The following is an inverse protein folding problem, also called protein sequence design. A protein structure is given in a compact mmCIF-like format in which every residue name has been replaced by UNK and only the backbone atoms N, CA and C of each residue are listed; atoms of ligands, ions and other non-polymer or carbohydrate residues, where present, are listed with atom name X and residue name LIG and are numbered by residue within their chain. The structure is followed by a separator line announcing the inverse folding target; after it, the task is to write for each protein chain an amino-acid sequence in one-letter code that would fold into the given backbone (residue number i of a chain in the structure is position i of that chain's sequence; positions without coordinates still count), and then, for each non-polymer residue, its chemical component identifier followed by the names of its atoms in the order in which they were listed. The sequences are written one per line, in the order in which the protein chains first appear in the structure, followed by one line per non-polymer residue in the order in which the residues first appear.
data_IF_282334546015
#
_entry.id   IF_282334546015
#
_cell.length_a   1.000
_cell.length_b   1.000
_cell.length_c   1.000
_cell.angle_alpha   90.00
_cell.angle_beta   90.00
_cell.angle_gamma   90.00
#
_symmetry.space_group_name_H-M   'P 1'
#
loop_
_entity.id
_entity.type
_entity.pdbx_description
1 polymer ?
#
# COMPACT_ATOMS: atom_id res chain seq x y z
N UNK A 1 27.42 -14.02 -23.75
CA UNK A 1 27.84 -12.96 -24.88
C UNK A 1 29.11 -12.67 -24.38
N UNK A 2 29.98 -12.31 -25.90
CA UNK A 2 31.27 -11.96 -25.92
C UNK A 2 31.65 -10.46 -25.66
N UNK A 3 32.06 -9.97 -24.96
CA UNK A 3 32.93 -8.46 -24.95
C UNK A 3 34.86 -9.32 -25.09
N UNK A 4 35.10 -7.97 -25.83
CA UNK A 4 36.24 -8.37 -26.42
C UNK A 4 37.59 -8.43 -24.86
N UNK A 5 37.03 -8.73 -24.32
CA UNK A 5 37.60 -8.97 -22.95
C UNK A 5 37.19 -9.99 -22.26
N UNK A 6 37.84 -11.50 -22.61
CA UNK A 6 37.46 -12.74 -21.53
C UNK A 6 36.09 -13.10 -21.47
N UNK A 7 35.93 -14.28 -21.14
CA UNK A 7 34.71 -15.33 -21.06
C UNK A 7 34.32 -14.89 -19.43
N UNK A 8 32.63 -14.27 -19.33
CA UNK A 8 32.57 -14.16 -18.29
C UNK A 8 31.50 -15.16 -18.58
N UNK A 9 31.79 -16.04 -16.89
CA UNK A 9 31.29 -16.82 -16.24
C UNK A 9 30.06 -16.37 -14.92
N UNK A 10 29.19 -16.39 -15.15
CA UNK A 10 27.97 -16.19 -14.13
C UNK A 10 27.63 -17.12 -13.35
N UNK A 11 27.38 -17.03 -12.10
CA UNK A 11 26.99 -17.84 -11.19
C UNK A 11 26.26 -17.59 -9.90
N UNK A 12 25.24 -17.89 -9.45
CA UNK A 12 24.57 -17.52 -8.17
C UNK A 12 25.41 -17.17 -6.99
N UNK A 13 26.72 -17.53 -6.65
CA UNK A 13 27.64 -16.60 -6.00
C UNK A 13 28.16 -15.31 -6.00
N UNK A 14 28.46 -15.51 -7.33
CA UNK A 14 29.07 -13.95 -7.91
C UNK A 14 28.11 -12.95 -9.09
N UNK A 15 27.34 -13.41 -9.02
CA UNK A 15 26.42 -12.38 -9.99
C UNK A 15 25.81 -11.20 -9.13
N UNK A 16 25.83 -11.05 -8.00
CA UNK A 16 25.68 -9.89 -7.13
C UNK A 16 26.78 -8.80 -7.22
N UNK A 17 27.99 -9.43 -6.28
CA UNK A 17 29.39 -8.90 -7.03
C UNK A 17 29.63 -8.04 -8.44
N UNK A 18 29.41 -9.21 -9.37
CA UNK A 18 29.68 -8.80 -10.48
C UNK A 18 28.82 -7.71 -11.28
N UNK A 19 27.45 -7.53 -10.48
CA UNK A 19 26.62 -6.60 -11.22
C UNK A 19 27.01 -5.29 -10.34
N UNK A 20 27.50 -5.26 -9.27
CA UNK A 20 27.87 -4.11 -8.34
C UNK A 20 29.39 -3.18 -8.89
N UNK A 21 30.03 -4.53 -9.35
CA UNK A 21 31.35 -4.02 -10.19
C UNK A 21 30.88 -3.64 -11.72
N UNK A 22 30.49 -4.18 -12.58
CA UNK A 22 29.75 -3.69 -13.79
C UNK A 22 28.84 -2.71 -13.62
N UNK A 23 28.22 -2.23 -12.69
CA UNK A 23 27.68 -0.82 -12.91
C UNK A 23 28.31 0.29 -12.46
N UNK A 24 29.56 -0.45 -11.25
CA UNK A 24 30.60 1.08 -10.81
C UNK A 24 31.58 1.45 -12.01
N UNK A 25 32.01 0.45 -13.11
CA UNK A 25 32.54 0.63 -14.45
C UNK A 25 31.64 0.94 -15.84
N UNK A 26 30.50 1.23 -15.47
CA UNK A 26 29.21 1.53 -16.76
C UNK A 26 28.96 0.72 -17.77
N UNK A 27 29.42 -0.53 -17.67
CA UNK A 27 28.87 -1.74 -18.43
C UNK A 27 27.97 -2.33 -18.13
N UNK A 28 26.83 -1.16 -19.05
CA UNK A 28 25.16 -1.43 -18.50
C UNK A 28 24.78 -3.05 -19.66
N UNK A 29 25.45 -3.57 -20.59
CA UNK A 29 25.23 -4.57 -20.82
C UNK A 29 25.49 -6.27 -20.46
N UNK A 30 26.54 -5.87 -19.50
CA UNK A 30 26.77 -6.88 -18.64
C UNK A 30 25.44 -7.03 -17.30
N UNK A 31 25.27 -5.91 -16.72
CA UNK A 31 24.15 -5.16 -15.77
C UNK A 31 23.06 -5.97 -16.34
N UNK A 32 22.29 -5.99 -17.65
CA UNK A 32 21.58 -6.33 -18.53
C UNK A 32 21.44 -7.84 -18.33
N UNK A 33 22.35 -8.54 -18.84
CA UNK A 33 22.77 -9.92 -18.87
C UNK A 33 22.56 -10.59 -17.44
N UNK A 34 23.44 -9.68 -16.21
CA UNK A 34 23.31 -10.54 -15.00
C UNK A 34 21.90 -10.70 -14.39
N UNK A 35 21.26 -9.05 -14.45
CA UNK A 35 19.77 -8.98 -14.32
C UNK A 35 18.46 -10.25 -14.94
N UNK A 36 19.04 -10.49 -16.32
CA UNK A 36 18.19 -11.71 -17.10
C UNK A 36 18.57 -12.77 -16.25
N UNK A 37 19.80 -13.21 -16.12
CA UNK A 37 20.25 -14.30 -15.35
C UNK A 37 19.57 -14.44 -13.51
N UNK A 38 19.68 -13.65 -12.70
CA UNK A 38 18.66 -13.36 -11.71
C UNK A 38 17.33 -13.57 -12.13
N UNK A 39 16.47 -12.94 -12.83
CA UNK A 39 15.27 -13.43 -13.24
C UNK A 39 14.68 -14.75 -13.24
N UNK A 40 15.57 -15.52 -14.13
CA UNK A 40 15.38 -17.15 -13.96
C UNK A 40 15.62 -17.83 -12.79
N UNK A 41 16.77 -17.27 -11.78
CA UNK A 41 17.37 -17.79 -10.41
C UNK A 41 16.41 -17.63 -9.35
N UNK A 42 15.03 -16.68 -9.51
CA UNK A 42 14.32 -16.11 -8.24
C UNK A 42 13.57 -17.67 -7.63
N UNK A 43 13.61 -17.30 -6.76
CA UNK A 43 12.98 -18.27 -5.37
C UNK A 43 12.21 -17.47 -5.04
N UNK A 44 11.04 -18.02 -3.76
CA UNK A 44 10.10 -17.78 -2.89
C UNK A 44 10.87 -17.24 -1.80
N UNK A 45 12.45 -17.96 -1.46
CA UNK A 45 12.54 -17.66 -0.44
C UNK A 45 13.29 -16.26 -0.83
N UNK A 46 14.20 -16.08 -1.63
CA UNK A 46 15.75 -14.98 -1.86
C UNK A 46 14.93 -13.96 -2.84
N UNK A 47 13.42 -13.86 -2.72
CA UNK A 47 12.99 -12.96 -3.79
C UNK A 47 13.15 -11.84 -2.86
N UNK A 48 13.21 -11.51 -1.82
CA UNK A 48 13.17 -10.56 -1.07
C UNK A 48 14.36 -9.65 -0.91
N UNK A 49 15.88 -10.78 -0.85
CA UNK A 49 17.27 -10.09 -0.96
C UNK A 49 17.19 -9.49 -2.60
N UNK A 50 16.57 -10.24 -3.31
CA UNK A 50 16.64 -9.81 -4.71
C UNK A 50 16.32 -8.43 -4.63
N UNK A 51 14.93 -8.21 -4.46
CA UNK A 51 13.94 -6.98 -4.41
C UNK A 51 15.04 -6.12 -3.92
N UNK A 52 15.49 -6.08 -2.79
CA UNK A 52 16.49 -5.05 -2.08
C UNK A 52 17.29 -5.19 -2.71
N UNK A 53 18.40 -6.05 -3.57
CA UNK A 53 19.06 -6.00 -4.41
C UNK A 53 18.69 -4.76 -5.69
N UNK A 54 17.77 -5.10 -6.00
CA UNK A 54 17.32 -4.56 -7.03
C UNK A 54 17.54 -2.87 -6.62
N UNK A 55 16.87 -2.60 -5.80
CA UNK A 55 16.54 -1.05 -5.10
C UNK A 55 18.08 -0.19 -5.17
N UNK A 56 19.02 -1.59 -4.07
CA UNK A 56 20.31 -0.79 -4.77
C UNK A 56 20.91 -0.72 -5.76
N UNK A 57 20.96 -1.07 -7.24
CA UNK A 57 21.77 -0.88 -8.03
C UNK A 57 20.74 -0.29 -9.30
N UNK A 58 19.70 0.37 -8.93
CA UNK A 58 18.87 1.06 -9.42
C UNK A 58 17.68 0.34 -10.39
N UNK A 59 17.77 -0.45 -10.84
CA UNK A 59 17.92 -1.48 -11.84
C UNK A 59 15.77 -1.68 -11.77
N UNK A 60 15.35 -0.66 -12.63
CA UNK A 60 13.99 -0.62 -12.12
C UNK A 60 13.22 -2.14 -13.12
N UNK A 61 13.47 -2.95 -14.28
CA UNK A 61 13.54 -4.25 -14.67
C UNK A 61 13.80 -5.03 -13.64
N UNK A 62 14.53 -5.46 -12.91
CA UNK A 62 14.35 -6.35 -12.29
C UNK A 62 13.74 -6.16 -10.46
N UNK A 63 13.40 -4.74 -10.40
CA UNK A 63 12.82 -4.49 -9.33
C UNK A 63 11.33 -4.43 -9.15
N UNK A 64 10.76 -4.75 -10.68
CA UNK A 64 9.38 -4.71 -11.14
C UNK A 64 9.38 -6.01 -11.29
N UNK A 65 9.92 -7.11 -11.67
CA UNK A 65 10.05 -8.25 -11.54
C UNK A 65 9.87 -8.84 -11.03
N UNK A 66 10.76 -8.67 -9.65
CA UNK A 66 10.66 -9.01 -8.22
C UNK A 66 9.39 -8.53 -7.56
N UNK A 67 8.77 -7.39 -7.53
CA UNK A 67 7.96 -7.25 -7.29
C UNK A 67 6.55 -7.75 -7.51
N UNK A 68 6.65 -8.10 -8.66
CA UNK A 68 5.32 -8.75 -9.11
C UNK A 68 5.38 -9.92 -8.95
N UNK A 69 6.73 -10.90 -8.98
CA UNK A 69 6.66 -12.02 -8.16
C UNK A 69 6.79 -12.36 -6.59
N UNK A 70 6.68 -11.24 -5.67
CA UNK A 70 6.27 -11.07 -4.49
C UNK A 70 5.48 -11.26 -4.29
N UNK A 71 4.35 -10.25 -5.06
CA UNK A 71 3.13 -10.40 -4.86
C UNK A 71 2.54 -11.93 -5.40
N UNK A 72 2.81 -12.44 -6.75
CA UNK A 72 2.27 -13.99 -7.35
C UNK A 72 2.36 -14.96 -6.01
N UNK A 73 3.28 -15.03 -5.00
CA UNK A 73 4.19 -16.30 -4.18
C UNK A 73 4.18 -15.64 -2.51
N UNK A 74 3.34 -14.23 -2.26
CA UNK A 74 3.25 -14.06 -1.16
C UNK A 74 2.79 -14.41 -0.09
N UNK A 75 2.43 -15.79 0.01
CA UNK A 75 2.28 -17.10 1.44
C UNK A 75 3.19 -17.16 1.55
N UNK A 76 4.13 -17.93 0.36
CA UNK A 76 5.33 -19.05 0.42
C UNK A 76 6.31 -17.26 1.32
N UNK A 77 6.43 -16.16 0.33
CA UNK A 77 7.20 -15.41 0.99
C UNK A 77 7.64 -14.64 2.50
N UNK A 78 6.10 -14.66 2.76
CA UNK A 78 5.72 -14.10 4.43
C UNK A 78 6.46 -15.43 5.28
N UNK A 79 6.46 -16.76 4.88
CA UNK A 79 6.94 -17.62 6.07
C UNK A 79 8.12 -17.26 5.69
N UNK A 80 9.53 -16.53 5.00
CA UNK A 80 10.82 -16.39 4.94
C UNK A 80 11.36 -15.65 5.84
N UNK A 81 12.60 -16.30 6.34
CA UNK A 81 13.36 -15.24 7.66
C UNK A 81 13.57 -14.03 6.61
N UNK A 82 14.30 -13.79 5.88
CA UNK A 82 14.17 -12.42 4.46
C UNK A 82 12.87 -11.38 4.69
N UNK A 83 11.82 -11.90 4.51
CA UNK A 83 10.76 -11.17 5.12
C UNK A 83 10.86 -10.15 6.21
N UNK A 84 11.57 -10.76 7.64
CA UNK A 84 11.57 -10.15 8.73
C UNK A 84 12.42 -8.82 8.66
N UNK A 85 13.28 -9.53 7.33
CA UNK A 85 14.52 -8.40 7.55
C UNK A 85 14.11 -7.05 6.61
N UNK A 86 12.99 -7.03 6.44
CA UNK A 86 12.39 -5.72 5.46
C UNK A 86 12.58 -4.72 6.59
N UNK A 87 12.91 -3.41 5.26
CA UNK A 87 12.75 -2.41 5.99
C UNK A 87 11.11 -2.17 5.60
N UNK A 88 10.51 -1.20 7.20
CA UNK A 88 9.43 -0.36 7.21
C UNK A 88 8.77 0.20 6.27
N UNK A 89 9.38 0.70 5.46
CA UNK A 89 8.94 1.56 4.25
C UNK A 89 8.90 0.49 3.11
N UNK A 90 9.78 -0.56 2.90
CA UNK A 90 9.46 -1.68 2.00
C UNK A 90 8.43 -2.45 2.11
N UNK A 91 8.02 -3.20 3.26
CA UNK A 91 6.91 -3.78 3.81
C UNK A 91 5.69 -3.06 3.71
N UNK A 92 5.77 -1.85 3.58
CA UNK A 92 4.30 -0.96 4.02
C UNK A 92 4.14 -0.61 2.17
N UNK A 93 5.05 -1.24 1.09
CA UNK A 93 5.18 -0.51 -0.15
C UNK A 93 4.14 -1.93 -0.42
N UNK A 94 4.87 -3.34 -0.41
CA UNK A 94 4.59 -4.54 -0.55
C UNK A 94 2.95 -4.89 0.05
N UNK A 95 2.75 -4.25 1.35
CA UNK A 95 1.28 -4.43 2.16
C UNK A 95 0.68 -3.31 1.06
N UNK A 96 0.88 -2.21 0.98
CA UNK A 96 0.10 -1.34 -0.37
C UNK A 96 -0.76 -1.88 -1.37
N UNK A 97 -0.01 -3.09 -2.18
CA UNK A 97 -0.11 -3.56 -3.46
C UNK A 97 -1.38 -4.05 -3.70
N UNK A 98 -2.25 -3.47 -4.32
CA UNK A 98 -3.33 -5.13 -4.44
C UNK A 98 -3.05 -6.00 -5.10
N UNK A 99 -2.32 -6.12 -5.76
CA UNK A 99 -1.96 -7.12 -6.50
C UNK A 99 -1.19 -8.67 -6.16
N UNK A 100 -1.35 -8.47 -4.59
CA UNK A 100 -1.39 -9.53 -4.17
C UNK A 100 -1.61 -10.91 -3.65
N UNK A 101 -1.72 -11.90 -4.33
CA UNK A 101 -2.28 -13.40 -4.58
C UNK A 101 -2.33 -13.65 -2.95
N UNK A 102 -3.38 -13.32 -2.84
CA UNK A 102 -3.61 -13.59 -1.08
C UNK A 102 -5.28 -13.90 -1.57
N UNK A 103 -5.62 -15.03 -0.60
CA UNK A 103 -7.16 -15.76 -0.16
C UNK A 103 -7.95 -14.90 0.46
N UNK A 104 -7.16 -14.54 1.87
CA UNK A 104 -7.62 -13.71 3.10
C UNK A 104 -6.79 -12.51 3.01
N UNK A 105 -7.19 -11.26 3.54
CA UNK A 105 -6.70 -10.20 4.54
C UNK A 105 -6.28 -10.36 5.94
N UNK A 106 -6.65 -11.10 6.01
CA UNK A 106 -6.01 -12.05 7.36
C UNK A 106 -4.83 -12.46 7.27
N UNK A 107 -4.29 -12.66 5.88
CA UNK A 107 -2.32 -13.20 6.25
C UNK A 107 -2.00 -12.41 5.86
N UNK A 108 -2.23 -11.28 5.33
CA UNK A 108 -1.43 -10.03 5.19
C UNK A 108 -1.66 -9.35 6.67
N UNK A 109 -2.23 -9.50 6.97
CA UNK A 109 -2.46 -8.99 9.00
C UNK A 109 -1.06 -10.05 9.82
N UNK A 110 -1.54 -11.07 9.72
CA UNK A 110 -0.64 -12.17 10.29
C UNK A 110 0.77 -11.81 9.66
N UNK A 111 0.68 -11.56 8.50
CA UNK A 111 2.46 -11.08 8.31
C UNK A 111 2.84 -10.04 8.58
N UNK A 112 2.18 -8.71 8.69
CA UNK A 112 1.98 -7.92 9.23
C UNK A 112 2.79 -7.90 10.96
N UNK A 113 1.95 -8.54 11.60
CA UNK A 113 2.20 -8.74 12.94
C UNK A 113 3.27 -9.73 13.43
N UNK A 114 3.81 -10.68 12.24
CA UNK A 114 5.09 -11.44 12.38
C UNK A 114 6.59 -10.55 12.62
N UNK A 115 6.07 -9.79 11.46
CA UNK A 115 7.34 -8.98 11.26
C UNK A 115 7.13 -7.94 12.18
N UNK A 116 6.47 -7.34 13.27
CA UNK A 116 6.21 -6.21 14.23
C UNK A 116 6.68 -7.54 15.73
N UNK A 117 6.37 -8.75 15.85
CA UNK A 117 6.73 -9.27 16.51
C UNK A 117 8.04 -10.10 17.04
N UNK A 118 8.97 -9.72 15.66
CA UNK A 118 10.30 -10.15 15.98
C UNK A 118 11.55 -9.60 16.46
N UNK A 119 10.74 -7.77 16.53
CA UNK A 119 11.80 -6.73 17.60
C UNK A 119 10.39 -6.07 17.90
N UNK A 120 9.83 -6.85 18.71
CA UNK A 120 8.95 -6.19 19.95
C UNK A 120 8.92 -4.98 20.55
N UNK A 121 10.28 -4.81 20.75
CA UNK A 121 10.70 -3.79 21.08
C UNK A 121 10.54 -2.70 20.68
N UNK A 122 11.14 -2.10 19.14
CA UNK A 122 11.42 -1.16 18.43
C UNK A 122 10.22 -1.16 17.97
N UNK A 123 10.01 -1.95 17.28
CA UNK A 123 8.93 -1.68 16.16
C UNK A 123 7.53 -1.73 16.60
N UNK A 124 7.01 -1.99 17.94
CA UNK A 124 6.02 -2.11 18.74
C UNK A 124 5.27 -0.24 18.09
N UNK A 125 6.21 0.80 17.80
CA UNK A 125 6.29 2.09 17.08
C UNK A 125 5.44 2.33 15.90
N UNK A 126 5.77 1.43 15.48
CA UNK A 126 5.16 1.30 13.92
C UNK A 126 4.21 0.70 13.19
N UNK A 127 3.58 0.15 14.76
CA UNK A 127 2.27 -0.58 14.11
C UNK A 127 0.96 0.11 13.77
N UNK A 128 0.91 1.64 13.90
CA UNK A 128 0.01 2.28 13.34
C UNK A 128 0.21 2.26 11.64
N UNK A 129 1.57 2.88 11.41
CA UNK A 129 2.17 2.71 9.78
C UNK A 129 1.67 0.96 9.11
N UNK A 130 2.41 0.60 10.14
CA UNK A 130 2.21 -0.71 8.84
C UNK A 130 1.09 -1.36 9.31
N UNK A 131 -0.29 -1.17 9.73
CA UNK A 131 -1.56 -1.33 9.99
C UNK A 131 -2.48 -0.48 8.90
N UNK A 132 -1.60 0.71 8.57
CA UNK A 132 -2.38 1.79 8.06
C UNK A 132 -2.99 1.04 6.18
N UNK A 133 -1.91 0.56 5.46
CA UNK A 133 -2.39 0.04 4.24
C UNK A 133 -3.59 -1.50 4.03
N UNK A 134 -3.59 -1.71 5.90
CA UNK A 134 -4.82 -3.25 5.61
C UNK A 134 -6.20 -2.99 5.62
N UNK A 135 -6.73 -3.45 4.90
CA UNK A 135 -8.12 -2.92 4.36
C UNK A 135 -8.88 -3.72 5.58
N UNK A 136 -9.20 -2.90 6.72
CA UNK A 136 -10.11 -3.73 8.03
C UNK A 136 -11.44 -3.94 7.68
N UNK A 137 -11.61 -3.33 6.52
CA UNK A 137 -13.47 -3.96 6.50
C UNK A 137 -13.46 -5.14 5.81
N UNK A 138 -12.69 -6.19 4.98
CA UNK A 138 -12.63 -7.40 4.48
C UNK A 138 -11.78 -8.63 5.87
N UNK A 139 -11.67 -8.11 6.87
CA UNK A 139 -10.73 -8.56 7.87
C UNK A 139 -12.03 -9.55 8.70
N UNK A 140 -12.35 -10.89 8.60
CA UNK A 140 -13.49 -11.10 9.78
C UNK A 140 -12.98 -10.96 11.08
N UNK A 141 -14.00 -10.45 11.90
CA UNK A 141 -13.91 -9.35 13.36
C UNK A 141 -13.54 -10.94 13.97
N UNK A 142 -14.12 -11.88 14.07
CA UNK A 142 -13.95 -13.21 15.32
C UNK A 142 -12.39 -13.78 14.72
N UNK A 143 -11.92 -14.03 13.91
CA UNK A 143 -10.25 -14.35 13.67
C UNK A 143 -9.76 -13.42 14.02
N UNK A 144 -9.23 -12.20 13.97
CA UNK A 144 -9.14 -10.98 14.92
C UNK A 144 -9.42 -11.10 16.54
N UNK A 145 -10.18 -11.45 17.00
CA UNK A 145 -10.61 -11.17 18.45
C UNK A 145 -9.24 -12.74 18.92
N UNK A 146 -9.69 -13.73 18.14
CA UNK A 146 -8.73 -14.68 18.78
C UNK A 146 -7.57 -14.79 18.81
N UNK A 147 -6.72 -13.69 17.58
CA UNK A 147 -5.62 -13.73 17.47
C UNK A 147 -4.76 -12.73 18.86
N UNK A 148 -5.41 -11.22 18.95
CA UNK A 148 -5.50 -10.49 19.80
C UNK A 148 -5.39 -11.58 21.14
N UNK A 149 -6.49 -12.31 21.29
CA UNK A 149 -6.19 -12.94 23.16
C UNK A 149 -4.92 -13.71 23.50
N UNK A 150 -4.62 -14.79 21.61
CA UNK A 150 -3.79 -15.50 21.45
C UNK A 150 -1.80 -14.69 21.82
N UNK A 151 -2.03 -13.29 21.94
CA UNK A 151 -1.34 -12.32 22.11
C UNK A 151 -0.41 -12.54 23.74
N UNK A 152 0.82 -12.86 23.65
CA UNK A 152 1.46 -13.17 24.99
C UNK A 152 1.69 -11.45 25.83
N UNK A 153 2.14 -10.50 24.92
CA UNK A 153 2.65 -9.44 25.65
C UNK A 153 0.93 -8.75 25.50
N UNK A 154 0.51 -8.02 26.55
CA UNK A 154 -0.25 -7.39 27.20
C UNK A 154 -0.67 -6.06 26.61
N UNK A 155 0.91 -5.58 26.49
CA UNK A 155 0.79 -3.72 25.86
C UNK A 155 0.49 -4.01 24.67
N UNK A 156 0.66 -5.04 24.00
CA UNK A 156 0.85 -5.20 22.49
C UNK A 156 -0.68 -5.26 22.03
N UNK A 157 -1.09 -6.32 23.10
CA UNK A 157 -2.46 -6.82 22.86
C UNK A 157 -3.38 -5.62 22.98
N UNK A 158 -3.16 -4.39 24.40
CA UNK A 158 -3.65 -3.35 24.78
C UNK A 158 -3.70 -1.99 23.37
N UNK A 159 -2.56 -1.81 22.88
CA UNK A 159 -2.33 -0.97 21.58
C UNK A 159 -3.25 -1.41 20.67
N UNK A 160 -2.96 -2.90 20.33
CA UNK A 160 -3.90 -3.43 18.99
C UNK A 160 -4.82 -3.31 18.98
N UNK A 161 -5.94 -3.06 20.23
CA UNK A 161 -7.05 -3.91 20.21
C UNK A 161 -7.87 -2.33 20.33
N UNK A 162 -6.99 -1.20 20.61
CA UNK A 162 -7.70 0.40 20.47
C UNK A 162 -7.32 0.72 19.66
N UNK A 163 -6.67 0.42 18.58
CA UNK A 163 -6.71 1.19 17.35
C UNK A 163 -7.42 0.39 16.78
N UNK A 164 -7.56 -0.60 16.61
CA UNK A 164 -8.55 -1.56 16.26
C UNK A 164 -10.24 -1.19 15.79
N UNK A 165 -10.03 -0.71 17.64
CA UNK A 165 -11.27 -0.25 17.90
C UNK A 165 -11.51 1.24 17.03
N UNK A 166 -10.45 1.56 17.01
CA UNK A 166 -10.86 3.42 16.62
C UNK A 166 -10.64 3.18 14.85
N UNK A 167 -10.42 2.27 13.68
CA UNK A 167 -10.30 2.00 12.81
C UNK A 167 -12.16 1.63 12.39
N UNK A 168 -12.60 0.80 13.30
CA UNK A 168 -14.04 0.45 13.63
C UNK A 168 -14.77 1.08 13.38
N UNK A 169 -14.59 1.95 14.63
CA UNK A 169 -15.62 2.79 14.62
C UNK A 169 -15.53 4.23 13.63
N UNK A 170 -14.33 4.46 12.84
CA UNK A 170 -14.45 5.44 11.35
C UNK A 170 -14.91 4.88 10.41
N UNK A 171 -14.88 3.26 10.77
CA UNK A 171 -15.65 2.65 9.35
C UNK A 171 -17.63 3.00 9.27
N UNK A 172 -17.65 3.15 10.89
CA UNK A 172 -18.81 3.27 11.36
C UNK A 172 -19.41 5.02 10.35
N UNK A 173 -18.80 5.37 10.99
CA UNK A 173 -19.09 6.99 10.55
C UNK A 173 -19.19 7.36 9.04
N UNK A 174 -18.39 6.51 8.17
CA UNK A 174 -18.08 6.57 6.80
C UNK A 174 -19.50 6.15 6.14
N UNK A 175 -20.61 5.02 6.63
CA UNK A 175 -21.90 5.01 6.19
C UNK A 175 -22.77 5.88 6.89
N UNK A 176 -22.75 6.79 7.47
CA UNK A 176 -23.82 7.66 8.34
C UNK A 176 -23.66 9.36 6.78
N UNK A 177 -23.77 9.12 5.85
CA UNK A 177 -23.53 10.55 4.91
C UNK A 177 -24.10 10.03 3.22
N UNK A 178 -25.80 9.72 3.58
CA UNK A 178 -26.63 9.92 2.66
C UNK A 178 -27.71 9.93 2.94
N UNK A 179 -28.64 11.12 3.11
CA UNK A 179 -29.86 11.70 3.69
C UNK A 179 -30.47 11.28 2.33
N UNK A 180 -31.14 9.94 2.32
CA UNK A 180 -31.82 9.10 1.50
C UNK A 180 -33.38 9.99 1.63
N UNK A 181 -33.91 10.43 0.86
CA UNK A 181 -35.01 11.13 0.47
C UNK A 181 -35.81 9.89 1.27
N UNK A 182 -36.89 10.64 2.20
CA UNK A 182 -38.06 10.55 2.94
C UNK A 182 -38.98 10.88 1.41
N UNK A 183 -40.07 9.94 -0.01
CA UNK A 183 -41.27 9.94 -0.09
C UNK A 183 -42.19 10.02 1.00
N UNK A 184 -42.68 10.78 1.68
CA UNK A 184 -44.22 10.40 1.72
C UNK A 184 -45.34 11.63 1.06
N UNK A 185 -46.08 10.72 0.65
CA UNK A 185 -47.01 11.26 -0.47
C UNK A 185 -47.74 11.78 0.21
N UNK A 186 -48.70 12.67 0.09
CA UNK A 186 -50.39 13.43 -0.19
C UNK A 186 -50.85 14.06 0.73
N UNK A 187 -51.24 15.41 0.38
CA UNK A 187 -52.78 16.12 0.89
C UNK A 187 -52.62 17.27 1.26
N UNK A 188 -53.00 18.21 0.58
CA UNK A 188 -53.79 19.45 0.57
C UNK A 188 -53.90 20.73 1.31
N UNK A 189 -53.62 22.13 0.71
CA UNK A 189 -54.22 22.86 0.55
C UNK A 189 -54.04 24.16 1.74
N UNK A 190 -53.47 25.63 0.88
CA UNK A 190 -53.64 26.94 1.91
C UNK A 190 -54.69 27.43 2.62
N UNK A 191 -54.31 28.71 3.13
CA UNK A 191 -53.55 29.53 3.36
C UNK A 191 -53.76 30.24 4.69
N UNK A 192 -52.69 31.96 4.41
CA UNK A 192 -53.49 32.87 5.35
C UNK A 192 -51.72 33.78 6.09
N UNK A 193 -51.38 34.43 5.08
CA UNK A 193 -51.44 35.74 5.73
C UNK A 193 -50.61 36.19 6.85
N UNK A 194 -50.13 37.22 7.46
CA UNK A 194 -50.13 38.76 6.85
C UNK A 194 -48.20 39.41 7.44
N UNK A 195 -48.14 40.31 6.98
CA UNK A 195 -46.85 41.43 7.67
C UNK A 195 -46.37 41.35 8.77
N UNK A 196 -45.24 42.02 8.44
CA UNK A 196 -44.81 43.28 8.69
C UNK A 196 -43.03 43.07 8.22
N UNK A 197 -42.36 44.46 7.98
CA UNK A 197 -42.61 45.85 7.59
C UNK A 197 -41.39 46.48 6.81
N UNK A 198 -41.54 47.50 5.72
CA UNK A 198 -40.77 47.93 5.27
C UNK A 198 -39.10 48.23 5.22
N UNK A 199 -39.00 48.49 3.56
CA UNK A 199 -37.66 48.87 2.52
C UNK A 199 -37.31 50.10 3.16
N UNK A 200 -36.38 50.64 2.79
CA UNK A 200 -35.47 50.97 1.61
C UNK A 200 -33.91 51.32 1.45
N UNK A 201 -33.47 50.99 0.54
CA UNK A 201 -32.61 52.13 -0.41
C UNK A 201 -31.73 50.95 -1.31
N UNK A 202 -31.16 50.68 -2.33
CA UNK A 202 -30.96 51.57 -3.80
C UNK A 202 -29.24 51.51 -3.34
N UNK A 203 -28.32 51.35 -3.64
CA UNK A 203 -28.32 51.61 -5.94
C UNK A 203 -27.08 50.74 -6.28
N UNK A 204 -27.69 50.27 -7.67
CA UNK A 204 -26.02 50.46 -8.61
C UNK A 204 -25.07 49.36 -8.61
N UNK A 205 -24.65 48.04 -9.36
CA UNK A 205 -24.96 48.36 -11.16
C UNK A 205 -23.93 48.16 -11.49
N UNK A 206 -24.43 47.18 -12.99
CA UNK A 206 -23.39 46.59 -13.65
C UNK A 206 -22.42 45.15 -13.05
N UNK A 207 -21.70 44.21 -14.07
CA UNK A 207 -21.90 44.00 -15.53
C UNK A 207 -21.49 42.69 -15.59
N UNK A 208 -22.63 42.22 -16.64
CA UNK A 208 -21.73 40.22 -16.58
C UNK A 208 -21.35 40.88 -18.13
N UNK A 209 -19.87 40.29 -18.80
CA UNK A 209 -19.30 40.65 -19.75
C UNK A 209 -18.72 38.97 -20.14
N UNK A 210 -19.35 38.40 -20.75
CA UNK A 210 -19.16 37.18 -21.37
C UNK A 210 -18.09 36.93 -22.45
N UNK A 211 -16.97 36.97 -22.70
CA UNK A 211 -16.53 36.51 -24.10
C UNK A 211 -15.54 35.21 -24.23
N UNK A 212 -15.70 34.26 -24.63
CA UNK A 212 -14.79 33.63 -25.84
C UNK A 212 -13.65 33.25 -26.23
N UNK A 213 -13.46 32.01 -25.93
CA UNK A 213 -11.86 31.48 -26.65
C UNK A 213 -12.14 31.53 -28.31
N UNK A 214 -11.81 31.42 -29.47
CA UNK A 214 -11.29 31.26 -30.46
C UNK A 214 -10.32 30.15 -30.51
N UNK A 215 -11.00 28.94 -31.56
CA UNK A 215 -9.97 28.28 -31.96
C UNK A 215 -9.43 28.16 -33.31
N UNK A 216 -8.40 27.06 -33.70
CA UNK A 216 -8.65 26.71 -35.05
C UNK A 216 -7.32 27.79 -36.08
N UNK A 217 -6.45 27.46 -36.62
CA UNK A 217 -6.25 27.23 -37.67
C UNK A 217 -4.89 25.84 -37.36
#
# INVERSE_FOLDING_TARGET
VCLPAGVLSIGEHNVQELIVAADMLQLTEVVELCCEFLKGHIDPLNCIGLFQFSEQIACHDLMEFTESYIHGHFLEVQSGEEFLALTKEQLIKILRSEDLSIEDEYQVFIAAMQWILKDAGKRKKYIVEVLEPIRFPLLPPQKLQKYIEGIQDFSLRVALQTLLKEYCEVCKENKVGTPDSKEDAGVTIQPYAVWSDLTPSATTGAQCVLSTSPGAV
#
